data_IF_002406285541
#
_entry.id   IF_002406285541
#
_cell.length_a   1.000
_cell.length_b   1.000
_cell.length_c   1.000
_cell.angle_alpha   90.00
_cell.angle_beta   90.00
_cell.angle_gamma   90.00
#
_symmetry.space_group_name_H-M   'P 1'
#
loop_
_entity.id
_entity.type
_entity.pdbx_description
1 polymer ?
#
# COMPACT_ATOMS: atom_id res chain seq x y z
N UNK A 1 -0.02 34.82 4.77
CA UNK A 1 -0.98 34.60 5.97
C UNK A 1 -0.27 33.58 6.70
N UNK A 2 0.28 33.70 7.80
CA UNK A 2 1.38 32.30 8.25
C UNK A 2 -0.35 32.08 9.37
N UNK A 3 -0.53 30.52 8.95
CA UNK A 3 -0.61 29.27 9.33
C UNK A 3 -0.01 28.83 10.77
N UNK A 4 -0.23 29.29 12.44
CA UNK A 4 0.80 29.14 13.36
C UNK A 4 0.38 27.55 12.91
N UNK A 5 1.80 26.90 13.07
CA UNK A 5 2.20 25.95 14.15
C UNK A 5 1.43 25.06 14.72
N UNK A 6 0.24 24.32 14.55
CA UNK A 6 -0.33 23.59 15.10
C UNK A 6 0.14 22.65 15.49
N UNK A 7 1.47 23.01 16.65
CA UNK A 7 2.30 21.81 17.59
C UNK A 7 1.50 22.22 18.61
N UNK A 8 0.02 21.59 18.39
CA UNK A 8 -0.45 21.38 19.90
C UNK A 8 0.46 20.88 21.03
N UNK A 9 1.02 21.75 21.88
CA UNK A 9 2.11 21.20 22.96
C UNK A 9 1.45 19.93 23.72
N UNK A 10 2.32 19.02 23.36
CA UNK A 10 2.28 17.63 23.69
C UNK A 10 2.56 17.60 25.50
N UNK A 11 1.28 18.71 26.44
CA UNK A 11 1.53 18.06 27.25
C UNK A 11 1.34 16.42 27.89
N UNK A 12 2.36 15.45 28.32
CA UNK A 12 2.51 14.48 28.93
C UNK A 12 2.39 14.98 29.91
N UNK A 13 0.78 14.90 30.45
CA UNK A 13 0.17 14.84 31.58
C UNK A 13 0.52 13.43 32.22
N UNK A 14 0.98 13.72 33.72
CA UNK A 14 1.12 12.12 34.94
C UNK A 14 -0.29 11.38 34.77
N UNK A 15 -1.40 12.03 33.97
CA UNK A 15 -2.24 11.00 34.25
C UNK A 15 -2.92 10.88 32.97
N UNK A 16 -1.95 11.08 31.90
CA UNK A 16 -2.60 9.91 30.44
C UNK A 16 -3.12 8.93 30.30
N UNK A 17 -4.19 8.48 29.68
CA UNK A 17 -4.82 7.32 29.31
C UNK A 17 -4.00 6.88 28.45
N UNK A 18 -3.91 5.52 27.68
CA UNK A 18 -3.11 5.10 27.07
C UNK A 18 -4.37 3.79 26.36
N UNK A 19 -4.89 3.51 25.49
CA UNK A 19 -6.12 2.81 24.98
C UNK A 19 -5.19 1.36 24.07
N UNK A 20 -4.97 0.44 25.15
CA UNK A 20 -4.35 -0.63 24.19
C UNK A 20 -5.03 -1.64 23.45
N UNK A 21 -5.15 -2.27 21.91
CA UNK A 21 -5.89 -3.23 22.00
C UNK A 21 -4.89 -4.71 21.38
N UNK A 22 -5.46 -5.81 21.76
CA UNK A 22 -4.68 -6.75 21.64
C UNK A 22 -4.53 -7.14 22.62
N UNK A 23 -4.74 -6.68 24.44
CA UNK A 23 -4.13 -6.41 25.76
C UNK A 23 -3.95 -8.38 26.00
N UNK A 24 -4.87 -9.37 25.49
CA UNK A 24 -4.60 -10.91 25.70
C UNK A 24 -3.73 -11.47 25.09
N UNK A 25 -3.11 -11.09 23.98
CA UNK A 25 -2.13 -11.27 23.03
C UNK A 25 -0.65 -11.33 23.56
N UNK A 26 0.17 -12.31 23.39
CA UNK A 26 1.52 -12.61 23.96
C UNK A 26 2.23 -11.59 24.38
N UNK A 27 2.35 -10.53 23.30
CA UNK A 27 3.40 -9.46 23.41
C UNK A 27 2.61 -8.09 23.98
N UNK A 28 1.51 -8.07 24.29
CA UNK A 28 0.82 -6.84 24.57
C UNK A 28 1.26 -7.14 26.22
N UNK A 29 0.89 -9.18 26.44
CA UNK A 29 1.05 -9.34 28.03
C UNK A 29 2.56 -8.52 28.92
N UNK A 30 3.17 -8.90 27.78
CA UNK A 30 4.57 -8.75 28.06
C UNK A 30 4.97 -7.23 28.55
N UNK A 31 4.60 -6.38 27.43
CA UNK A 31 4.63 -4.75 28.01
C UNK A 31 3.54 -4.50 28.56
N UNK A 32 2.55 -4.88 29.09
CA UNK A 32 1.99 -4.89 30.71
C UNK A 32 2.22 -5.13 31.83
N UNK A 33 3.35 -6.26 31.51
CA UNK A 33 4.29 -7.03 32.60
C UNK A 33 5.25 -5.62 32.94
N UNK A 34 5.71 -5.46 31.85
CA UNK A 34 7.11 -4.41 31.91
C UNK A 34 6.50 -3.06 32.76
N UNK A 35 5.43 -2.41 32.12
CA UNK A 35 5.23 -1.52 32.22
C UNK A 35 4.25 -1.52 33.86
N UNK A 36 3.92 -2.61 34.60
CA UNK A 36 4.10 -2.91 35.91
C UNK A 36 5.16 -2.95 37.00
N UNK A 37 5.59 -3.68 36.71
CA UNK A 37 7.31 -3.96 37.02
C UNK A 37 8.54 -2.71 36.82
N UNK A 38 8.56 -2.24 35.51
CA UNK A 38 9.17 -0.77 35.68
C UNK A 38 8.30 0.50 36.37
N UNK A 39 7.14 0.46 37.38
CA UNK A 39 6.86 1.15 38.00
C UNK A 39 7.49 2.09 39.25
N UNK A 40 8.37 1.09 39.17
CA UNK A 40 9.43 1.91 40.64
C UNK A 40 10.54 2.78 40.10
N UNK A 41 11.07 2.35 38.96
CA UNK A 41 12.23 3.01 38.43
C UNK A 41 11.73 4.61 37.40
N UNK A 42 11.01 4.59 37.17
CA UNK A 42 10.96 5.50 36.35
C UNK A 42 9.24 6.68 36.39
N UNK A 43 9.56 7.79 37.18
CA UNK A 43 8.48 8.87 37.65
C UNK A 43 7.56 9.29 36.81
N UNK A 44 7.99 8.91 35.28
CA UNK A 44 7.25 9.69 34.10
C UNK A 44 5.77 8.46 33.66
N UNK A 45 6.29 7.13 34.29
CA UNK A 45 4.69 6.23 33.53
C UNK A 45 4.14 5.87 35.18
N UNK A 46 4.75 6.59 36.65
CA UNK A 46 3.68 6.07 37.39
C UNK A 46 2.24 6.61 37.34
N UNK A 47 1.67 6.94 36.83
CA UNK A 47 0.52 8.02 36.82
C UNK A 47 -0.13 7.71 35.57
N UNK A 48 0.17 6.57 34.59
CA UNK A 48 -0.33 6.25 33.62
C UNK A 48 -1.52 5.26 33.88
N UNK A 49 -2.64 5.22 33.49
CA UNK A 49 -3.65 3.90 33.37
C UNK A 49 -3.85 3.46 32.03
N UNK A 50 -3.93 2.57 31.65
CA UNK A 50 -4.74 1.23 30.20
C UNK A 50 -5.99 0.98 30.25
N UNK A 51 -6.89 1.79 29.35
CA UNK A 51 -7.97 1.52 28.65
C UNK A 51 -7.55 0.32 27.54
N UNK A 52 -7.97 -1.45 28.27
CA UNK A 52 -7.65 -2.36 27.71
C UNK A 52 -8.95 -2.66 27.11
N UNK A 53 -9.10 -2.92 25.34
CA UNK A 53 -9.78 -3.66 24.54
C UNK A 53 -9.70 -5.19 25.07
N UNK A 54 -10.69 -5.50 25.48
CA UNK A 54 -10.78 -7.23 25.60
C UNK A 54 -12.29 -8.14 25.25
N UNK A 55 -11.78 -9.28 24.34
CA UNK A 55 -12.78 -9.98 23.77
C UNK A 55 -13.91 -10.62 24.71
N UNK A 56 -13.53 -11.02 25.51
CA UNK A 56 -13.85 -12.06 26.31
C UNK A 56 -14.09 -11.18 27.87
N UNK A 57 -15.24 -11.43 28.58
CA UNK A 57 -15.58 -11.38 29.97
C UNK A 57 -14.76 -11.99 30.88
N UNK A 58 -14.13 -13.30 30.91
CA UNK A 58 -13.23 -13.72 31.45
C UNK A 58 -11.71 -13.24 31.84
N UNK A 59 -11.21 -12.54 30.21
CA UNK A 59 -9.86 -12.09 30.14
C UNK A 59 -9.78 -10.73 30.64
N UNK A 60 -11.44 -9.70 30.59
CA UNK A 60 -10.93 -8.64 31.72
C UNK A 60 -10.97 -8.81 33.24
N UNK A 61 -11.72 -10.35 33.49
CA UNK A 61 -11.14 -10.36 35.07
C UNK A 61 -9.92 -10.84 35.45
N UNK A 62 -9.02 -11.63 34.55
CA UNK A 62 -7.54 -11.68 34.69
C UNK A 62 -7.11 -10.77 34.92
N UNK A 63 -7.04 -9.39 33.95
CA UNK A 63 -6.53 -8.54 33.37
C UNK A 63 -7.17 -7.13 34.60
N UNK A 64 -7.95 -7.69 35.45
CA UNK A 64 -8.03 -6.71 36.72
C UNK A 64 -7.66 -7.36 38.01
N UNK A 65 -7.44 -8.66 37.60
CA UNK A 65 -6.92 -9.39 39.21
C UNK A 65 -5.28 -8.83 39.18
N UNK A 66 -4.71 -9.30 37.70
CA UNK A 66 -3.26 -9.08 37.51
C UNK A 66 -2.37 -7.82 37.91
N UNK A 67 -3.40 -6.22 37.23
CA UNK A 67 -2.65 -5.25 37.21
C UNK A 67 -3.66 -4.35 38.43
N UNK A 68 -4.34 -4.72 38.48
CA UNK A 68 -5.43 -3.90 39.82
C UNK A 68 -6.20 -2.85 39.10
N UNK A 69 -6.13 -1.39 39.69
CA UNK A 69 -7.17 -0.27 39.18
C UNK A 69 -6.10 0.68 37.85
N UNK A 70 -4.75 0.67 37.49
CA UNK A 70 -4.26 0.84 36.70
C UNK A 70 -4.67 0.47 34.82
N UNK A 71 -4.94 -1.09 35.26
CA UNK A 71 -5.91 -1.96 33.81
C UNK A 71 -7.52 -1.53 34.25
N UNK A 72 -7.99 -1.07 33.36
CA UNK A 72 -9.80 -0.94 32.96
C UNK A 72 -9.82 -1.18 31.59
N UNK A 73 -10.10 -2.86 32.08
CA UNK A 73 -10.84 -3.21 30.75
C UNK A 73 -12.15 -3.24 30.40
N UNK A 74 -12.08 -2.81 28.99
CA UNK A 74 -13.49 -2.85 28.26
C UNK A 74 -13.93 -3.96 27.30
N UNK A 75 -14.94 -4.35 27.34
CA UNK A 75 -15.52 -5.24 26.66
C UNK A 75 -15.61 -4.40 25.13
N UNK A 76 -15.26 -4.72 24.14
CA UNK A 76 -15.16 -4.79 23.04
C UNK A 76 -15.50 -6.17 21.95
N UNK A 77 -16.20 -6.43 21.47
CA UNK A 77 -16.02 -7.92 19.93
C UNK A 77 -16.19 -7.19 19.01
N UNK A 78 -16.55 -5.99 19.24
CA UNK A 78 -16.92 -5.36 17.44
C UNK A 78 -15.24 -5.15 17.04
N UNK A 79 -14.25 -6.12 17.46
CA UNK A 79 -12.53 -5.25 16.49
C UNK A 79 -12.14 -6.80 15.75
N UNK A 80 -13.54 -7.19 14.80
CA UNK A 80 -12.70 -8.13 13.91
C UNK A 80 -12.85 -7.50 12.74
N UNK A 81 -12.53 -8.03 11.45
CA UNK A 81 -12.43 -7.81 10.36
C UNK A 81 -13.83 -8.39 9.83
N UNK A 82 -14.85 -9.10 10.24
CA UNK A 82 -15.94 -9.71 9.84
C UNK A 82 -17.27 -8.23 9.59
N UNK A 83 -17.66 -8.55 8.90
CA UNK A 83 -18.42 -7.40 8.39
C UNK A 83 -19.82 -7.50 9.07
N UNK A 84 -19.37 -7.22 10.41
CA UNK A 84 -21.45 -7.20 11.29
C UNK A 84 -21.77 -6.00 10.54
N UNK A 85 -21.44 -5.44 10.17
CA UNK A 85 -22.31 -3.86 9.34
C UNK A 85 -22.10 -3.14 8.12
N UNK A 86 -22.74 -3.12 7.20
CA UNK A 86 -21.99 -2.20 5.82
C UNK A 86 -21.81 -1.15 5.81
N UNK A 87 -21.68 -0.23 6.91
CA UNK A 87 -22.07 1.17 7.19
C UNK A 87 -20.35 1.76 7.26
N UNK A 88 -19.25 0.87 8.34
CA UNK A 88 -17.95 1.50 8.43
C UNK A 88 -17.15 0.52 8.58
N UNK A 89 -16.40 -0.13 8.53
CA UNK A 89 -15.64 -0.63 8.92
C UNK A 89 -15.21 -0.24 11.00
N UNK A 90 -15.35 -0.80 11.71
CA UNK A 90 -15.32 -0.58 13.43
C UNK A 90 -13.85 -0.24 13.64
N UNK A 91 -12.96 -0.28 12.61
CA UNK A 91 -11.50 0.46 13.46
C UNK A 91 -11.52 1.86 13.07
N UNK A 92 -12.22 1.85 11.52
CA UNK A 92 -12.58 3.30 10.94
C UNK A 92 -13.23 4.49 11.92
N UNK A 93 -14.42 3.60 12.59
CA UNK A 93 -14.91 4.66 13.53
C UNK A 93 -14.14 4.42 14.84
N UNK A 94 -13.36 4.05 15.08
CA UNK A 94 -12.50 4.13 16.17
C UNK A 94 -11.84 4.87 16.23
N UNK A 95 -10.99 5.09 15.26
CA UNK A 95 -9.85 6.06 15.05
C UNK A 95 -10.01 7.67 14.69
N UNK A 96 -11.58 7.75 14.05
CA UNK A 96 -11.99 9.02 13.88
C UNK A 96 -12.51 9.35 15.24
N UNK A 97 -13.15 8.56 16.28
CA UNK A 97 -13.61 8.78 17.67
C UNK A 97 -12.67 9.23 18.21
N UNK A 98 -11.58 8.73 17.97
CA UNK A 98 -10.24 9.22 18.89
C UNK A 98 -9.71 10.37 18.68
N UNK A 99 -9.22 10.82 16.98
CA UNK A 99 -9.17 11.86 16.46
C UNK A 99 -10.16 13.12 16.97
N UNK A 100 -11.06 12.77 16.94
CA UNK A 100 -12.23 14.10 17.32
C UNK A 100 -12.55 14.62 19.46
N UNK A 101 -11.47 13.53 19.92
CA UNK A 101 -11.02 13.85 20.79
C UNK A 101 -9.76 14.94 21.19
N UNK A 102 -8.69 14.93 20.20
CA UNK A 102 -7.75 15.64 19.74
C UNK A 102 -8.07 17.24 19.95
N UNK A 103 -7.88 18.17 21.00
CA UNK A 103 -8.54 19.30 21.19
C UNK A 103 -6.99 20.18 21.98
N UNK A 104 -7.19 21.72 21.72
CA UNK A 104 -6.18 22.77 22.04
C UNK A 104 -6.80 22.50 23.99
N UNK A 105 -5.61 22.17 24.65
CA UNK A 105 -5.89 22.13 25.64
C UNK A 105 -6.27 20.79 26.83
N UNK A 106 -6.37 19.63 25.91
CA UNK A 106 -6.90 18.42 26.01
C UNK A 106 -5.67 17.48 26.29
N UNK A 107 -5.30 16.38 27.30
CA UNK A 107 -4.35 15.51 26.59
C UNK A 107 -4.50 14.39 25.48
N UNK A 108 -3.29 14.41 24.80
CA UNK A 108 -3.82 13.69 23.45
C UNK A 108 -3.90 12.05 24.01
N UNK A 109 -4.85 11.21 23.25
CA UNK A 109 -5.18 10.45 23.25
C UNK A 109 -4.77 9.31 22.89
N UNK A 110 -3.58 8.88 23.87
CA UNK A 110 -2.76 7.54 22.49
C UNK A 110 -2.96 6.18 22.96
N UNK A 111 -2.66 5.66 21.73
CA UNK A 111 -3.36 4.52 20.90
C UNK A 111 -2.24 3.38 21.19
N UNK A 112 -2.41 2.25 21.53
CA UNK A 112 -1.07 1.32 20.90
C UNK A 112 -1.96 0.26 20.85
N UNK A 113 -1.51 -0.13 19.21
CA UNK A 113 -2.21 -0.99 18.56
C UNK A 113 -1.19 -2.65 18.31
N UNK A 114 -1.74 -3.76 19.35
CA UNK A 114 -0.38 -4.75 19.09
C UNK A 114 -2.08 -5.63 18.74
N UNK A 115 -3.02 -5.98 18.45
CA UNK A 115 -3.87 -6.91 18.12
C UNK A 115 -3.24 -7.59 16.49
N UNK A 116 -3.08 -8.97 16.89
CA UNK A 116 -2.66 -9.89 15.18
C UNK A 116 -1.21 -9.56 15.58
N UNK A 117 -0.39 -9.45 16.67
CA UNK A 117 0.77 -9.41 16.63
C UNK A 117 1.63 -10.80 17.21
N UNK A 118 1.79 -11.96 16.49
CA UNK A 118 2.38 -12.94 17.14
C UNK A 118 3.92 -12.73 17.21
N UNK A 119 4.56 -13.32 17.95
CA UNK A 119 5.58 -13.41 18.40
C UNK A 119 6.69 -14.57 17.11
N UNK A 120 6.42 -14.20 16.19
CA UNK A 120 6.53 -15.05 14.65
C UNK A 120 8.55 -15.05 14.46
N UNK A 121 8.84 -13.81 14.91
CA UNK A 121 9.92 -13.48 14.65
C UNK A 121 11.53 -13.71 15.14
N UNK A 122 11.86 -14.91 16.12
CA UNK A 122 13.12 -15.54 16.97
C UNK A 122 14.03 -16.29 16.50
N UNK A 123 13.47 -16.84 15.28
CA UNK A 123 13.98 -17.60 14.00
C UNK A 123 14.80 -16.79 13.00
N UNK A 124 16.29 -16.71 12.29
CA UNK A 124 16.47 -16.19 11.28
C UNK A 124 15.67 -16.51 9.66
N UNK A 125 14.80 -15.57 9.17
CA UNK A 125 14.63 -15.14 7.70
C UNK A 125 15.34 -16.64 6.74
N UNK A 126 16.90 -16.84 7.49
CA UNK A 126 17.45 -17.55 6.23
C UNK A 126 17.43 -19.25 6.99
N UNK A 127 16.60 -19.60 7.98
CA UNK A 127 16.13 -20.88 8.45
C UNK A 127 15.09 -21.73 7.95
N UNK A 128 14.86 -22.88 7.69
CA UNK A 128 13.86 -23.67 7.46
C UNK A 128 12.70 -22.85 7.90
N UNK A 129 10.94 -22.61 7.52
CA UNK A 129 10.08 -22.11 8.29
C UNK A 129 9.32 -23.20 9.11
N UNK A 130 9.61 -23.09 9.76
CA UNK A 130 9.05 -24.30 10.87
C UNK A 130 8.12 -22.94 12.46
N UNK A 131 7.15 -23.65 12.67
CA UNK A 131 6.24 -25.12 11.81
C UNK A 131 5.74 -23.98 10.72
N UNK A 132 5.76 -24.69 9.82
CA UNK A 132 5.06 -23.99 8.86
C UNK A 132 3.33 -24.21 8.71
N UNK A 133 2.27 -23.48 9.02
CA UNK A 133 1.17 -23.74 10.01
C UNK A 133 0.16 -22.41 9.76
N UNK A 134 -0.46 -22.57 9.17
CA UNK A 134 -1.69 -21.80 9.18
C UNK A 134 -2.86 -21.09 10.02
N UNK A 135 -2.82 -20.31 10.30
CA UNK A 135 -3.72 -20.65 11.89
C UNK A 135 -4.88 -19.64 11.11
N UNK A 136 -6.27 -20.52 11.69
CA UNK A 136 -7.50 -19.52 11.42
C UNK A 136 -8.06 -18.85 12.72
N UNK A 137 -8.45 -17.61 12.54
CA UNK A 137 -8.53 -16.61 13.38
C UNK A 137 -9.84 -16.73 13.90
N UNK A 138 -10.53 -18.12 13.27
CA UNK A 138 -11.96 -18.55 13.97
C UNK A 138 -11.43 -19.05 15.63
N UNK A 139 -9.92 -19.62 15.79
CA UNK A 139 -9.48 -20.45 16.63
C UNK A 139 -8.46 -19.47 17.47
N UNK A 140 -9.36 -18.28 18.32
CA UNK A 140 -8.18 -17.00 18.63
C UNK A 140 -7.33 -17.59 19.74
N UNK A 141 -7.58 -19.34 20.90
CA UNK A 141 -6.37 -19.43 21.99
C UNK A 141 -5.58 -20.27 21.08
N UNK A 142 -5.74 -20.88 19.72
CA UNK A 142 -4.79 -22.24 19.68
C UNK A 142 -3.41 -21.70 19.19
N UNK A 143 -3.23 -20.72 18.84
CA UNK A 143 -2.21 -19.77 18.55
C UNK A 143 -1.21 -19.34 19.94
N UNK A 144 -1.97 -19.14 21.53
CA UNK A 144 -1.63 -19.26 22.33
C UNK A 144 -0.86 -19.94 23.17
N UNK A 145 -1.53 -21.54 22.94
CA UNK A 145 -1.32 -22.66 23.48
C UNK A 145 -0.32 -23.08 22.81
N UNK A 146 -0.23 -23.10 21.42
CA UNK A 146 1.17 -23.44 20.69
C UNK A 146 2.31 -22.39 21.18
N UNK A 147 2.47 -20.96 21.07
CA UNK A 147 3.14 -20.38 21.83
C UNK A 147 3.65 -20.85 22.95
N UNK A 148 2.62 -21.03 24.27
CA UNK A 148 2.81 -21.81 25.28
C UNK A 148 3.79 -22.84 25.64
N UNK A 149 3.51 -23.82 24.32
CA UNK A 149 4.41 -24.97 24.99
C UNK A 149 5.68 -24.76 24.02
N UNK A 150 5.63 -24.15 23.26
CA UNK A 150 7.04 -23.58 22.81
C UNK A 150 7.97 -23.27 23.57
N UNK A 151 7.14 -22.00 24.85
CA UNK A 151 8.20 -21.88 25.83
C UNK A 151 8.48 -22.39 26.45
N UNK A 152 7.81 -23.64 27.01
CA UNK A 152 7.70 -24.15 27.90
C UNK A 152 9.11 -25.26 27.42
N UNK A 153 9.02 -25.72 25.71
CA UNK A 153 9.93 -26.75 25.65
C UNK A 153 11.81 -25.92 25.18
N UNK A 154 11.02 -24.28 24.58
CA UNK A 154 12.75 -23.77 24.66
C UNK A 154 12.49 -22.51 25.77
N UNK A 155 12.92 -22.22 26.82
CA UNK A 155 12.69 -20.99 27.58
C UNK A 155 13.70 -19.73 26.92
N UNK A 156 13.37 -19.31 26.54
CA UNK A 156 13.81 -17.92 25.58
C UNK A 156 14.57 -17.49 27.18
N UNK A 157 15.69 -16.63 26.93
CA UNK A 157 16.84 -16.37 28.18
C UNK A 157 16.40 -14.98 27.79
N UNK A 158 15.51 -14.32 29.13
CA UNK A 158 15.10 -13.03 30.02
C UNK A 158 14.29 -11.55 28.77
N UNK A 159 13.37 -11.30 29.06
CA UNK A 159 13.11 -9.63 28.94
C UNK A 159 13.52 -9.18 28.02
N UNK A 160 14.75 -8.66 28.29
CA UNK A 160 15.37 -7.90 27.09
C UNK A 160 15.88 -8.35 26.04
N UNK A 161 15.53 -9.41 25.71
CA UNK A 161 15.59 -9.67 23.80
C UNK A 161 14.77 -9.61 23.35
N UNK A 162 13.56 -10.17 24.04
CA UNK A 162 11.83 -10.08 23.79
C UNK A 162 11.50 -8.25 23.27
N UNK A 163 11.93 -7.39 24.17
CA UNK A 163 11.71 -6.09 23.26
C UNK A 163 12.44 -6.03 22.35
N UNK A 164 14.15 -6.44 22.26
CA UNK A 164 14.97 -5.72 21.32
C UNK A 164 14.41 -6.61 19.68
N UNK A 165 13.95 -7.46 19.83
CA UNK A 165 13.85 -8.75 18.94
C UNK A 165 11.98 -8.01 18.45
N UNK A 166 10.95 -7.34 19.08
CA UNK A 166 9.74 -6.64 18.55
C UNK A 166 10.30 -5.53 17.66
N UNK A 167 11.28 -4.69 18.69
CA UNK A 167 11.83 -3.31 17.91
C UNK A 167 12.33 -3.83 16.62
N UNK A 168 12.99 -4.93 16.45
CA UNK A 168 13.89 -5.03 15.44
C UNK A 168 12.96 -5.56 14.50
N UNK A 169 11.93 -6.23 14.80
CA UNK A 169 11.04 -6.36 13.84
C UNK A 169 10.40 -5.69 13.15
N UNK A 170 10.04 -4.34 14.08
CA UNK A 170 9.03 -2.88 13.81
C UNK A 170 9.88 -2.50 12.78
N UNK A 171 11.53 -2.36 13.10
CA UNK A 171 12.18 -1.91 12.10
C UNK A 171 12.51 -2.17 11.62
N UNK A 172 12.73 -3.39 10.95
CA UNK A 172 12.53 -4.53 9.89
C UNK A 172 11.51 -4.34 8.80
N UNK A 173 10.38 -4.00 9.47
CA UNK A 173 9.21 -3.84 8.55
C UNK A 173 9.35 -2.57 7.84
N UNK A 174 9.53 -1.17 9.32
CA UNK A 174 9.23 -0.13 8.24
C UNK A 174 10.40 -0.15 6.97
N UNK A 175 11.69 -0.30 7.44
CA UNK A 175 12.80 -0.51 6.67
C UNK A 175 12.29 -1.13 5.47
N UNK A 176 11.34 -2.39 5.23
CA UNK A 176 10.71 -3.36 3.62
C UNK A 176 10.00 -2.35 3.14
N UNK A 177 9.26 -1.46 4.04
CA UNK A 177 8.04 -0.91 3.35
C UNK A 177 8.43 0.22 2.95
N UNK A 178 9.94 1.03 3.53
CA UNK A 178 10.60 2.03 2.70
C UNK A 178 11.35 1.99 1.51
N UNK A 179 12.00 0.84 1.81
CA UNK A 179 12.75 -0.10 0.41
C UNK A 179 11.40 -0.34 -0.93
N UNK A 180 9.90 -1.17 -0.41
CA UNK A 180 9.10 -0.97 -1.80
C UNK A 180 8.67 -0.02 -2.45
N UNK A 181 8.41 1.00 -1.22
CA UNK A 181 8.29 2.70 -1.98
C UNK A 181 8.92 3.02 -2.79
N UNK A 182 10.61 2.64 -2.51
CA UNK A 182 11.35 3.56 -3.13
C UNK A 182 11.04 2.60 -4.64
N UNK A 183 11.74 1.35 -4.71
CA UNK A 183 11.23 0.33 -5.75
C UNK A 183 9.99 0.75 -6.90
N UNK A 184 9.03 1.37 -6.32
CA UNK A 184 7.90 1.42 -6.98
C UNK A 184 7.74 2.84 -7.09
N UNK A 185 8.18 3.68 -6.69
CA UNK A 185 8.44 5.33 -7.42
C UNK A 185 9.46 5.14 -8.55
N UNK A 186 10.80 4.37 -8.36
CA UNK A 186 11.47 4.36 -9.74
C UNK A 186 10.56 3.48 -10.80
N UNK A 187 9.92 2.34 -10.20
CA UNK A 187 9.42 1.56 -11.65
C UNK A 187 8.19 1.81 -11.82
N UNK A 188 7.44 3.05 -11.21
CA UNK A 188 6.57 4.07 -12.31
C UNK A 188 7.26 4.93 -13.15
N UNK A 189 8.39 5.76 -12.60
CA UNK A 189 9.13 6.57 -13.74
C UNK A 189 9.23 5.76 -14.60
N UNK A 190 10.12 4.76 -14.66
CA UNK A 190 10.59 4.09 -15.98
C UNK A 190 9.47 3.71 -16.84
N UNK A 191 8.71 3.04 -16.40
CA UNK A 191 7.11 2.46 -16.86
C UNK A 191 6.84 3.83 -17.85
N UNK A 192 6.24 5.11 -17.17
CA UNK A 192 6.04 6.25 -17.64
C UNK A 192 7.02 6.47 -19.20
N UNK A 193 8.38 6.15 -19.32
CA UNK A 193 9.29 6.57 -20.29
C UNK A 193 9.10 5.47 -21.26
N UNK A 194 8.78 4.10 -20.73
CA UNK A 194 9.54 2.84 -21.60
C UNK A 194 8.06 2.91 -22.27
N UNK A 195 6.93 3.19 -21.77
CA UNK A 195 5.50 3.67 -22.49
C UNK A 195 5.85 4.57 -23.95
N UNK A 196 6.51 5.74 -23.23
CA UNK A 196 6.56 6.56 -24.35
C UNK A 196 7.55 6.21 -25.44
N UNK A 197 8.62 5.59 -25.23
CA UNK A 197 9.57 4.81 -26.13
C UNK A 197 8.73 4.00 -27.27
N UNK A 198 7.67 3.17 -26.71
CA UNK A 198 7.09 1.75 -27.15
C UNK A 198 6.02 2.96 -28.19
N UNK A 199 5.16 3.78 -27.50
CA UNK A 199 4.07 4.63 -28.25
C UNK A 199 4.78 5.20 -29.53
N UNK A 200 6.19 6.03 -29.36
CA UNK A 200 6.56 7.21 -30.24
C UNK A 200 7.57 5.59 -31.85
N UNK A 201 7.56 4.54 -30.74
CA UNK A 201 8.10 3.18 -32.56
C UNK A 201 7.24 2.81 -32.81
N UNK A 202 6.18 2.49 -32.64
CA UNK A 202 4.92 2.38 -33.23
C UNK A 202 4.82 3.42 -34.24
N UNK A 203 4.73 4.22 -33.76
CA UNK A 203 4.05 6.17 -34.74
C UNK A 203 5.53 6.06 -35.90
N UNK A 204 6.46 5.91 -35.28
CA UNK A 204 7.85 5.92 -36.20
C UNK A 204 7.79 5.10 -37.87
N UNK A 205 7.07 3.93 -36.99
CA UNK A 205 6.87 3.09 -37.90
C UNK A 205 6.02 3.37 -38.83
N UNK A 206 4.85 3.48 -38.68
CA UNK A 206 3.61 4.30 -39.24
C UNK A 206 4.05 5.01 -40.21
N UNK A 207 4.84 6.23 -40.01
CA UNK A 207 5.66 7.32 -40.43
C UNK A 207 6.39 6.71 -41.51
N UNK A 208 6.93 5.85 -41.54
CA UNK A 208 7.60 5.21 -42.94
C UNK A 208 7.33 4.69 -44.25
N UNK A 209 5.75 3.71 -43.39
CA UNK A 209 4.90 2.86 -44.15
C UNK A 209 3.96 3.73 -44.99
N UNK A 210 3.21 4.82 -44.75
CA UNK A 210 2.56 6.03 -45.47
C UNK A 210 3.34 7.23 -45.60
N UNK A 211 2.74 7.82 -46.58
CA UNK A 211 3.54 9.47 -46.91
C UNK A 211 1.95 10.03 -46.83
N UNK A 212 0.92 9.44 -47.21
CA UNK A 212 -0.03 10.70 -47.32
C UNK A 212 -0.37 11.76 -46.30
N UNK A 213 -0.64 12.93 -46.47
CA UNK A 213 0.22 14.80 -46.22
C UNK A 213 -1.10 14.16 -44.58
N UNK A 214 -2.29 14.21 -44.76
CA UNK A 214 -3.44 13.79 -43.73
C UNK A 214 -2.93 12.71 -42.55
N UNK A 215 -2.39 11.10 -43.27
CA UNK A 215 -1.95 10.58 -42.40
C UNK A 215 -1.01 10.76 -41.56
N UNK A 216 0.27 11.54 -42.06
CA UNK A 216 1.50 12.40 -41.48
C UNK A 216 1.05 13.66 -40.02
N UNK A 217 0.17 14.04 -40.61
CA UNK A 217 -0.58 15.39 -39.42
C UNK A 217 -1.20 14.77 -38.55
N UNK A 218 -1.52 13.59 -38.52
CA UNK A 218 -2.50 12.48 -37.93
C UNK A 218 -1.38 11.88 -36.68
N UNK A 219 -0.43 11.73 -37.25
CA UNK A 219 0.68 11.01 -36.90
C UNK A 219 1.59 11.74 -35.93
N UNK A 220 1.79 12.84 -36.43
CA UNK A 220 2.70 14.19 -35.54
C UNK A 220 1.66 14.53 -34.54
N UNK A 221 0.23 14.65 -34.63
CA UNK A 221 -0.81 15.01 -33.43
C UNK A 221 -0.63 14.04 -32.55
N UNK A 222 -0.87 13.13 -33.28
CA UNK A 222 -0.67 11.84 -31.70
C UNK A 222 1.04 11.99 -31.16
N UNK A 223 1.74 12.13 -31.76
CA UNK A 223 3.49 12.03 -31.20
C UNK A 223 3.42 13.14 -30.11
N UNK A 224 2.82 14.42 -30.61
CA UNK A 224 2.19 15.43 -29.63
C UNK A 224 1.77 15.22 -28.18
N UNK A 225 0.59 14.48 -28.63
CA UNK A 225 -0.42 13.98 -27.18
C UNK A 225 0.23 12.81 -26.50
N UNK A 226 1.30 11.85 -26.80
CA UNK A 226 1.87 11.07 -26.19
C UNK A 226 3.07 11.95 -25.56
N UNK A 227 3.99 12.35 -25.95
CA UNK A 227 5.05 12.92 -25.31
C UNK A 227 4.69 13.97 -24.29
N UNK A 228 3.55 14.65 -24.64
CA UNK A 228 2.70 15.66 -23.56
C UNK A 228 2.23 14.93 -22.54
N UNK A 229 1.72 13.56 -22.75
CA UNK A 229 0.91 13.21 -21.30
C UNK A 229 2.27 12.51 -20.87
N UNK A 230 3.15 12.07 -21.03
CA UNK A 230 3.88 11.51 -20.93
C UNK A 230 4.74 12.33 -19.53
N UNK A 231 5.21 13.64 -20.59
CA UNK A 231 5.89 14.80 -19.45
C UNK A 231 4.73 15.30 -18.65
N UNK A 232 3.65 15.94 -18.53
CA UNK A 232 3.06 15.85 -17.66
C UNK A 232 2.98 14.47 -16.48
N UNK A 233 2.91 13.63 -16.68
CA UNK A 233 2.75 12.44 -15.91
C UNK A 233 4.37 12.52 -15.23
N UNK A 234 5.25 12.24 -15.44
CA UNK A 234 6.57 12.60 -15.13
C UNK A 234 6.50 13.48 -13.69
N UNK A 235 6.34 14.30 -14.61
CA UNK A 235 6.32 15.99 -13.64
C UNK A 235 5.58 15.86 -12.29
N UNK A 236 4.74 14.89 -12.61
CA UNK A 236 3.79 14.92 -11.56
C UNK A 236 3.89 13.55 -10.41
N UNK A 237 4.59 12.32 -11.12
CA UNK A 237 5.27 11.67 -10.62
C UNK A 237 6.25 11.85 -9.62
N UNK A 238 7.37 13.13 -9.86
CA UNK A 238 8.55 13.55 -9.58
C UNK A 238 8.37 14.91 -8.25
N UNK A 239 6.89 15.58 -8.51
CA UNK A 239 6.60 17.03 -7.53
C UNK A 239 5.33 16.42 -7.26
N UNK A 240 4.52 14.93 -6.95
CA UNK A 240 4.16 14.60 -5.92
C UNK A 240 4.23 14.99 -4.44
N UNK A 241 5.22 14.81 -3.85
CA UNK A 241 5.92 15.49 -3.27
C UNK A 241 7.36 15.92 -3.26
N UNK A 242 7.02 17.35 -2.08
CA UNK A 242 8.52 17.84 -2.09
C UNK A 242 9.05 18.44 -1.01
N UNK A 243 10.18 17.71 -0.05
CA UNK A 243 11.13 16.84 -1.09
C UNK A 243 10.51 15.38 -1.56
N UNK A 244 11.09 14.81 -2.58
CA UNK A 244 10.49 13.34 -3.25
C UNK A 244 11.25 12.21 -2.39
N UNK A 245 11.89 12.73 -1.14
CA UNK A 245 11.94 11.69 0.31
C UNK A 245 10.57 11.64 1.03
N UNK A 246 9.64 12.24 0.90
CA UNK A 246 8.48 12.33 1.85
C UNK A 246 7.53 11.38 1.43
N UNK A 247 7.80 10.72 -0.21
CA UNK A 247 6.89 9.71 -0.53
C UNK A 247 6.79 8.16 -0.05
N UNK A 248 8.45 8.40 0.61
CA UNK A 248 8.97 6.53 1.40
C UNK A 248 9.23 7.17 2.48
N UNK A 249 9.54 8.07 3.22
CA UNK A 249 9.29 8.61 4.59
C UNK A 249 7.44 8.51 4.87
N UNK A 250 7.59 7.43 5.77
CA UNK A 250 6.05 7.68 6.14
C UNK A 250 5.87 8.31 7.53
N UNK A 251 7.30 8.36 8.46
CA UNK A 251 7.26 9.23 9.83
C UNK A 251 7.08 10.72 9.60
N UNK A 252 7.63 11.28 8.60
CA UNK A 252 7.46 12.81 8.43
C UNK A 252 6.71 13.58 8.45
N UNK A 253 6.29 13.86 9.22
CA UNK A 253 4.93 14.77 9.24
C UNK A 253 4.93 16.42 8.48
N UNK A 254 6.06 16.21 7.82
CA UNK A 254 5.86 17.19 5.92
C UNK A 254 5.07 16.45 4.85
N UNK A 255 4.71 15.07 4.81
CA UNK A 255 3.85 14.05 3.87
C UNK A 255 2.20 14.60 3.76
N UNK A 256 1.93 15.70 4.57
CA UNK A 256 0.81 16.97 4.61
C UNK A 256 1.00 17.28 3.95
N UNK A 257 2.52 17.62 2.94
CA UNK A 257 2.69 18.95 2.00
C UNK A 257 2.34 17.93 0.88
N UNK A 258 2.24 16.52 0.60
CA UNK A 258 2.67 15.88 -0.25
C UNK A 258 0.99 16.34 -1.42
N UNK A 259 0.73 15.94 -2.58
CA UNK A 259 -0.28 16.35 -3.01
C UNK A 259 -1.57 15.63 -2.65
N UNK A 260 -2.47 15.57 -2.36
CA UNK A 260 -3.32 15.31 -1.62
C UNK A 260 -3.73 13.86 -2.33
N UNK A 261 -4.54 12.51 -2.03
CA UNK A 261 -5.04 11.18 -2.05
C UNK A 261 -5.90 11.45 -2.93
N UNK A 262 -6.73 12.34 -2.84
CA UNK A 262 -8.16 12.53 -4.00
C UNK A 262 -7.42 13.47 -5.00
N UNK A 263 -6.51 14.43 -4.91
CA UNK A 263 -6.49 14.79 -6.22
C UNK A 263 -5.81 13.74 -7.03
N UNK A 264 -4.43 12.77 -5.71
CA UNK A 264 -3.65 12.07 -6.88
C UNK A 264 -4.09 11.21 -7.90
N UNK A 265 -5.28 10.47 -7.17
CA UNK A 265 -6.34 9.64 -7.80
C UNK A 265 -7.19 10.25 -9.11
N UNK A 266 -7.35 11.33 -9.23
CA UNK A 266 -8.03 12.33 -10.17
C UNK A 266 -7.34 11.81 -11.06
N UNK A 267 -6.16 12.52 -11.21
CA UNK A 267 -5.15 12.74 -11.99
C UNK A 267 -4.70 11.35 -12.76
N UNK A 268 -4.68 9.89 -11.89
CA UNK A 268 -4.34 8.73 -12.70
C UNK A 268 -5.35 8.18 -13.40
N UNK A 269 -6.74 8.33 -12.53
CA UNK A 269 -7.97 7.95 -13.72
C UNK A 269 -7.93 8.89 -14.80
N UNK A 270 -7.65 10.22 -14.86
CA UNK A 270 -8.06 10.78 -16.37
C UNK A 270 -6.75 10.52 -16.88
N UNK A 271 -5.50 10.27 -16.16
CA UNK A 271 -4.58 9.71 -17.39
C UNK A 271 -4.71 8.57 -17.88
N UNK A 272 -5.30 7.32 -16.97
CA UNK A 272 -5.51 6.28 -17.78
C UNK A 272 -6.41 6.30 -18.96
N UNK A 273 -7.55 7.13 -18.62
CA UNK A 273 -8.54 7.32 -20.02
C UNK A 273 -7.78 7.89 -21.06
N UNK A 274 -6.77 8.64 -20.82
CA UNK A 274 -6.48 9.22 -22.26
C UNK A 274 -5.15 8.37 -22.71
N UNK A 275 -4.38 7.63 -21.59
CA UNK A 275 -3.63 6.26 -22.40
C UNK A 275 -4.70 5.48 -23.36
N UNK A 276 -5.63 4.73 -22.67
CA UNK A 276 -6.11 3.60 -23.30
C UNK A 276 -6.99 5.12 -24.47
N UNK A 277 -7.42 6.04 -25.11
CA UNK A 277 -7.80 6.26 -25.85
C UNK A 277 -6.90 6.62 -27.00
N UNK A 278 -5.98 7.13 -26.50
CA UNK A 278 -4.41 6.99 -27.45
C UNK A 278 -3.97 5.67 -28.25
N UNK A 279 -4.01 4.89 -27.53
CA UNK A 279 -3.72 3.90 -27.69
C UNK A 279 -4.96 2.77 -28.71
N UNK A 280 -6.44 3.15 -28.41
CA UNK A 280 -7.35 3.48 -29.98
C UNK A 280 -7.00 3.50 -31.18
N UNK A 281 -6.76 4.88 -31.20
CA UNK A 281 -6.30 5.77 -31.96
C UNK A 281 -5.09 5.33 -32.70
N UNK A 282 -4.01 5.26 -32.20
CA UNK A 282 -2.75 4.54 -32.64
C UNK A 282 -3.23 3.40 -33.42
N UNK A 283 -4.03 2.58 -32.47
CA UNK A 283 -4.56 0.97 -32.81
C UNK A 283 -5.40 1.43 -34.51
N UNK A 284 -6.54 2.07 -34.76
CA UNK A 284 -6.66 2.23 -35.96
C UNK A 284 -6.60 3.09 -37.28
N UNK A 285 -5.26 3.56 -36.84
CA UNK A 285 -4.39 4.30 -37.43
C UNK A 285 -3.77 3.41 -39.06
N UNK A 286 -3.29 1.97 -38.81
CA UNK A 286 -3.40 1.53 -39.86
C UNK A 286 -4.36 1.24 -40.30
N UNK A 287 -5.84 0.69 -40.38
CA UNK A 287 -6.65 0.38 -40.98
C UNK A 287 -7.23 0.81 -42.48
N UNK A 288 -7.02 2.47 -42.52
CA UNK A 288 -7.27 3.02 -43.24
C UNK A 288 -5.79 2.73 -44.71
N UNK A 289 -5.08 2.65 -43.66
CA UNK A 289 -3.69 2.57 -44.93
C UNK A 289 -3.61 1.15 -45.44
N UNK A 290 -4.33 -0.07 -44.66
CA UNK A 290 -4.00 -1.43 -45.20
C UNK A 290 -5.01 -1.70 -46.18
N UNK A 291 -6.35 -0.42 -46.23
CA UNK A 291 -7.31 -0.85 -47.24
C UNK A 291 -7.22 -0.73 -48.72
N UNK A 292 -5.62 0.47 -49.20
CA UNK A 292 -5.10 0.00 -50.55
C UNK A 292 -4.17 -0.31 -50.79
N UNK A 293 -3.25 -0.58 -50.21
CA UNK A 293 -2.36 -0.99 -50.20
C UNK A 293 -2.32 -2.81 -50.98
N UNK A 294 -1.49 -3.15 -52.17
CA UNK A 294 -1.59 -4.22 -52.63
C UNK A 294 -1.07 -4.82 -52.52
N UNK A 295 -0.69 -5.47 -50.83
CA UNK A 295 0.72 -6.42 -50.55
C UNK A 295 0.03 -8.12 -50.83
N UNK A 296 1.11 -8.63 -51.03
CA UNK A 296 1.36 -9.88 -51.17
C UNK A 296 0.44 -10.86 -50.09
N UNK A 297 -0.35 -12.04 -50.21
CA UNK A 297 -0.77 -12.92 -49.18
C UNK A 297 0.10 -12.72 -48.08
N UNK A 298 0.92 -13.19 -47.75
CA UNK A 298 2.04 -13.59 -46.68
C UNK A 298 2.10 -12.46 -46.14
N UNK A 299 2.57 -11.27 -46.65
CA UNK A 299 2.44 -10.02 -45.85
C UNK A 299 1.15 -9.61 -45.27
N UNK A 300 0.22 -9.28 -45.46
CA UNK A 300 -1.32 -9.33 -44.76
C UNK A 300 -1.54 -10.18 -44.10
N UNK A 301 -1.09 -11.17 -43.76
CA UNK A 301 -1.50 -12.24 -42.74
C UNK A 301 -0.32 -11.72 -41.50
N UNK A 302 0.82 -11.33 -41.69
CA UNK A 302 1.59 -10.93 -40.44
C UNK A 302 1.08 -9.89 -40.14
N UNK A 303 0.80 -8.64 -41.37
CA UNK A 303 0.62 -7.34 -40.16
C UNK A 303 -1.00 -7.45 -39.49
N UNK A 304 -2.25 -8.42 -39.89
CA UNK A 304 -3.29 -9.03 -39.51
C UNK A 304 -2.52 -9.74 -37.83
N UNK A 305 -1.79 -10.34 -38.13
CA UNK A 305 -1.63 -11.03 -36.83
C UNK A 305 -0.70 -10.04 -35.92
N UNK A 306 0.27 -8.87 -36.43
CA UNK A 306 0.72 -8.07 -35.31
C UNK A 306 -0.79 -7.28 -35.02
N UNK A 307 -1.33 -6.91 -35.61
CA UNK A 307 -2.99 -6.32 -35.33
C UNK A 307 -3.58 -7.10 -34.20
N UNK A 308 -3.62 -8.07 -34.21
CA UNK A 308 -4.30 -9.07 -32.72
C UNK A 308 -3.43 -9.27 -31.79
N UNK A 309 -2.22 -8.91 -31.67
CA UNK A 309 -1.95 -8.78 -30.98
C UNK A 309 -1.58 -7.23 -29.97
N UNK A 310 -1.90 -6.53 -31.04
CA UNK A 310 -2.14 -5.35 -30.47
C UNK A 310 -3.30 -5.20 -29.64
N UNK A 311 -4.37 -5.76 -30.13
CA UNK A 311 -5.49 -6.04 -29.27
C UNK A 311 -5.33 -6.13 -27.75
N UNK A 312 -4.86 -7.50 -27.52
CA UNK A 312 -3.97 -8.11 -26.57
C UNK A 312 -3.53 -6.72 -25.35
N UNK A 313 -2.54 -6.23 -26.00
CA UNK A 313 -2.08 -5.09 -25.34
C UNK A 313 -3.04 -4.18 -24.83
N UNK A 314 -4.21 -3.60 -25.80
CA UNK A 314 -5.47 -2.52 -25.41
C UNK A 314 -5.86 -3.64 -24.18
N UNK A 315 -6.26 -4.63 -24.38
CA UNK A 315 -7.13 -5.80 -23.32
C UNK A 315 -6.66 -5.19 -21.91
N UNK A 316 -5.21 -5.70 -21.94
CA UNK A 316 -3.95 -5.73 -20.40
C UNK A 316 -4.24 -3.95 -20.11
N UNK A 317 -3.86 -3.41 -21.11
CA UNK A 317 -4.57 -1.84 -20.43
C UNK A 317 -5.89 -1.31 -19.77
N UNK A 318 -6.79 -2.25 -20.53
CA UNK A 318 -7.94 -1.73 -19.85
C UNK A 318 -8.18 -2.71 -18.27
N UNK A 319 -7.81 -3.43 -18.58
CA UNK A 319 -7.57 -4.48 -17.29
C UNK A 319 -6.67 -3.67 -16.16
N UNK A 320 -5.79 -3.08 -16.44
CA UNK A 320 -4.62 -2.58 -15.29
C UNK A 320 -5.73 -1.43 -15.03
N UNK A 321 -6.63 -0.46 -15.97
CA UNK A 321 -7.46 0.91 -15.38
C UNK A 321 -8.96 -0.02 -14.54
N UNK A 322 -9.26 -1.24 -14.89
CA UNK A 322 -10.17 -1.37 -13.95
C UNK A 322 -9.32 -1.88 -12.69
N UNK A 323 -8.58 -2.22 -12.30
CA UNK A 323 -7.72 -2.54 -10.79
C UNK A 323 -7.14 -1.10 -10.58
N UNK A 324 -6.95 0.21 -11.26
CA UNK A 324 -6.92 1.34 -10.62
C UNK A 324 -7.96 2.16 -10.12
N UNK A 325 -9.22 1.91 -10.77
CA UNK A 325 -10.89 2.26 -10.25
C UNK A 325 -10.76 1.32 -9.02
N UNK A 326 -10.27 -0.15 -8.33
CA UNK A 326 -10.80 -0.74 -7.38
C UNK A 326 -9.91 -0.33 -6.24
N UNK A 327 -8.69 0.45 -6.44
CA UNK A 327 -7.85 0.98 -5.47
C UNK A 327 -9.12 2.31 -4.65
N UNK A 328 -9.89 2.34 -5.24
CA UNK A 328 -10.90 3.58 -4.72
C UNK A 328 -11.65 3.23 -3.54
N UNK A 329 -12.56 1.78 -3.47
CA UNK A 329 -12.98 1.33 -2.74
C UNK A 329 -13.08 0.27 -1.57
N UNK A 330 -11.97 -0.24 -1.97
CA UNK A 330 -11.09 -1.72 -0.95
C UNK A 330 -10.41 -1.24 0.07
N UNK A 331 -10.69 -2.26 1.15
CA UNK A 331 -9.65 -1.84 2.55
C UNK A 331 -8.57 -2.57 1.82
N UNK A 332 -8.04 -3.61 1.14
CA UNK A 332 -6.94 -4.50 0.92
C UNK A 332 -6.17 -3.83 -0.81
N UNK A 333 -5.74 -2.37 -0.35
CA UNK A 333 -5.05 -1.41 -1.20
C UNK A 333 -4.03 -2.15 -1.82
N UNK A 334 -3.28 -3.25 -1.37
CA UNK A 334 -1.80 -3.27 -1.72
C UNK A 334 -2.11 -4.62 -2.34
N UNK A 335 -3.01 -5.58 -2.27
CA UNK A 335 -3.38 -6.81 -2.98
C UNK A 335 -3.48 -6.16 -4.82
N UNK A 336 -4.56 -5.01 -4.77
CA UNK A 336 -4.62 -4.90 -6.04
C UNK A 336 -3.65 -3.51 -7.00
N UNK A 337 -3.16 -2.86 -6.00
CA UNK A 337 -2.12 -2.51 -6.29
C UNK A 337 -0.92 -3.15 -7.08
N UNK A 338 -0.74 -4.29 -6.26
CA UNK A 338 0.39 -5.52 -6.89
C UNK A 338 -0.27 -6.31 -7.78
N UNK A 339 -1.85 -6.62 -8.24
CA UNK A 339 -2.41 -7.10 -9.83
C UNK A 339 -2.27 -5.79 -10.23
N UNK A 340 -2.33 -4.86 -10.09
CA UNK A 340 -2.17 -3.41 -11.27
C UNK A 340 -0.72 -3.45 -12.14
N UNK A 341 0.39 -3.71 -11.03
CA UNK A 341 1.72 -3.81 -11.50
C UNK A 341 1.68 -4.71 -12.34
N UNK A 342 1.57 -5.82 -11.85
CA UNK A 342 1.54 -7.37 -13.02
C UNK A 342 1.40 -7.08 -14.23
N UNK A 343 0.04 -6.36 -14.43
CA UNK A 343 -0.57 -6.02 -15.82
C UNK A 343 0.26 -4.76 -16.43
N UNK A 344 0.76 -4.04 -15.96
CA UNK A 344 1.90 -3.29 -16.25
C UNK A 344 2.88 -3.66 -16.98
N UNK A 345 3.59 -5.33 -16.38
CA UNK A 345 4.46 -5.62 -16.86
C UNK A 345 4.21 -6.14 -18.09
N UNK A 346 2.86 -7.47 -18.25
CA UNK A 346 2.33 -7.92 -19.34
C UNK A 346 2.20 -6.85 -20.05
N UNK A 347 1.57 -5.66 -20.27
CA UNK A 347 1.17 -4.68 -21.37
C UNK A 347 2.58 -4.74 -22.02
N UNK A 348 3.94 -3.99 -21.42
CA UNK A 348 4.32 -3.28 -21.64
C UNK A 348 5.54 -4.86 -22.44
N UNK A 349 6.00 -6.09 -21.93
CA UNK A 349 6.12 -7.19 -22.57
C UNK A 349 5.74 -7.56 -23.70
N UNK A 350 4.55 -7.12 -23.87
CA UNK A 350 3.08 -7.77 -24.97
C UNK A 350 3.71 -6.59 -25.99
N UNK A 351 3.80 -5.27 -25.44
CA UNK A 351 4.10 -4.09 -26.94
C UNK A 351 5.10 -4.31 -27.60
N UNK A 352 6.43 -4.51 -26.55
CA UNK A 352 8.05 -4.64 -27.29
C UNK A 352 7.62 -5.92 -27.51
N UNK A 353 7.11 -7.34 -27.54
CA UNK A 353 7.15 -8.18 -28.37
C UNK A 353 6.40 -8.24 -29.99
N UNK A 354 5.34 -7.33 -30.03
CA UNK A 354 4.49 -6.49 -31.25
C UNK A 354 5.10 -5.65 -31.93
N UNK A 355 5.98 -4.88 -31.54
CA UNK A 355 7.30 -4.32 -32.04
C UNK A 355 8.35 -5.01 -32.73
N UNK A 356 8.90 -5.79 -31.82
CA UNK A 356 9.90 -6.61 -32.40
C UNK A 356 9.58 -7.10 -33.66
N UNK A 357 8.24 -8.20 -33.93
CA UNK A 357 8.05 -8.80 -34.96
C UNK A 357 7.58 -8.19 -35.99
N UNK A 358 7.06 -6.85 -35.57
CA UNK A 358 6.93 -6.33 -36.94
C UNK A 358 7.98 -5.17 -37.73
N UNK A 359 9.28 -5.64 -37.22
CA UNK A 359 10.50 -5.32 -37.80
C UNK A 359 10.94 -6.00 -39.01
N UNK A 360 10.35 -7.41 -38.59
CA UNK A 360 10.90 -8.59 -39.91
C UNK A 360 9.21 -9.31 -40.27
#
# INVERSE_FOLDING_TARGET
MKNPSCRIPIIVSSTSRILLTGATGYVSGTILDHLHLIKNEEPSIQGLTFDLLVRSEEAAKKLREAYGDRANPIQWAGLTDIPSSPKRPPTKACVHGLARRIKPGNAVPWLLHIAGCPNLGDRPLTETAYPDREWDDAGGNAVYEFLKAEDTETPLPAENHRVANMVCTWQALAHTVEHISIENYVNRLLYVVAFCFVKLSILAFYMRVDHRKYTRWAIYFLIFTVVGLTVSTALICIFECWPSALYWDLTDPLREKCMPAAQRQIFFEANGIINIVQDIFIYLLPVPMMRKLQVPRRQKFAVLFLFYIGIVALIAGGIRYYYVLKLKNEDDIWFYFSDSLNWCSIEVYTAIICRSASTF
#
